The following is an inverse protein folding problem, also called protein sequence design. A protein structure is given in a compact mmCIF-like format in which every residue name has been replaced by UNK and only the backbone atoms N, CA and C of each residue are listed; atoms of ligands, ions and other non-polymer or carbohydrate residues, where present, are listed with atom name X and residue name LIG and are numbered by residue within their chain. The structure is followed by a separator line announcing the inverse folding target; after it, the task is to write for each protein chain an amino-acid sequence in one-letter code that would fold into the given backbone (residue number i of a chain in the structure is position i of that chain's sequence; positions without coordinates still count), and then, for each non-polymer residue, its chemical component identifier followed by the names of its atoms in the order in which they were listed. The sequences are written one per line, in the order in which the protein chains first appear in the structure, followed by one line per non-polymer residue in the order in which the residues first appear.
data_IF_617760185073
#
_entry.id   IF_617760185073
#
_cell.length_a   1.000
_cell.length_b   1.000
_cell.length_c   1.000
_cell.angle_alpha   90.00
_cell.angle_beta   90.00
_cell.angle_gamma   90.00
#
_symmetry.space_group_name_H-M   'P 1'
#
loop_
_entity.id
_entity.type
_entity.pdbx_description
1 polymer ?
#
# COMPACT_ATOMS: atom_id res chain seq x y z
N UNK A 1 7.54 -0.16 -20.86
CA UNK A 1 5.98 -0.61 -20.14
C UNK A 1 5.35 -1.24 -20.35
N UNK A 2 4.62 -2.01 -19.50
CA UNK A 2 3.76 -3.20 -19.98
C UNK A 2 2.16 -2.44 -20.18
N UNK A 3 1.37 -1.90 -20.84
CA UNK A 3 0.33 -1.36 -20.51
C UNK A 3 -0.77 -2.51 -20.15
N UNK A 4 -1.06 -3.74 -20.66
CA UNK A 4 -1.80 -4.51 -19.92
C UNK A 4 -1.35 -5.12 -18.72
N UNK A 5 -0.49 -5.02 -17.91
CA UNK A 5 -0.10 -5.07 -16.35
C UNK A 5 -0.77 -3.76 -15.75
N UNK A 6 -0.25 -2.38 -16.26
CA UNK A 6 -0.72 -0.95 -16.36
C UNK A 6 -2.21 -1.21 -15.50
N UNK A 7 -2.82 -1.10 -16.21
CA UNK A 7 -4.41 -1.26 -16.72
C UNK A 7 -4.61 -2.42 -15.75
N UNK A 8 -4.27 -3.58 -15.90
CA UNK A 8 -4.63 -4.87 -14.76
C UNK A 8 -4.36 -4.22 -13.54
N UNK A 9 -3.49 -3.79 -12.63
CA UNK A 9 -3.25 -3.07 -11.48
C UNK A 9 -3.88 -1.88 -11.45
N UNK A 10 -4.06 -1.04 -12.32
CA UNK A 10 -5.03 0.19 -12.28
C UNK A 10 -6.35 -0.47 -11.77
N UNK A 11 -7.45 -1.56 -12.67
CA UNK A 11 -8.64 -1.94 -12.51
C UNK A 11 -8.77 -2.48 -10.69
N UNK A 12 -7.61 -3.13 -10.45
CA UNK A 12 -7.15 -4.08 -9.57
C UNK A 12 -7.52 -3.00 -8.08
N UNK A 13 -6.85 -1.85 -8.37
CA UNK A 13 -6.55 -1.03 -6.78
C UNK A 13 -7.85 -0.30 -7.04
N UNK A 14 -8.30 0.29 -8.11
CA UNK A 14 -9.43 0.81 -8.08
C UNK A 14 -10.73 0.23 -7.62
N UNK A 15 -10.98 -1.07 -8.04
CA UNK A 15 -11.86 -2.37 -7.13
C UNK A 15 -11.20 -2.35 -5.33
N UNK A 16 -9.67 -2.05 -4.72
CA UNK A 16 -9.75 -2.35 -3.46
C UNK A 16 -10.05 -0.94 -3.00
N UNK A 17 -10.11 0.46 -3.71
CA UNK A 17 -9.99 1.98 -3.27
C UNK A 17 -11.91 1.63 -2.99
N UNK A 18 -12.82 1.01 -3.37
CA UNK A 18 -14.12 1.13 -3.45
C UNK A 18 -14.12 0.41 -2.45
N UNK A 19 -14.06 -1.00 -2.18
CA UNK A 19 -13.73 -1.67 -0.93
C UNK A 19 -13.58 -0.90 -0.04
N UNK A 20 -12.67 -0.45 -0.07
CA UNK A 20 -12.07 -0.08 1.31
C UNK A 20 -13.19 1.39 1.50
N UNK A 21 -13.50 2.06 0.49
CA UNK A 21 -14.57 3.24 1.02
C UNK A 21 -15.56 2.73 1.59
N UNK A 22 -16.08 1.79 1.08
CA UNK A 22 -17.62 1.20 1.41
C UNK A 22 -17.43 0.58 2.91
N UNK A 23 -16.66 0.11 3.01
CA UNK A 23 -16.36 -0.79 4.70
C UNK A 23 -16.03 0.48 5.56
N UNK A 24 -15.86 1.98 5.17
CA UNK A 24 -15.44 3.10 6.40
C UNK A 24 -17.11 3.70 6.37
N UNK A 25 -17.96 3.17 5.10
CA UNK A 25 -19.35 4.18 5.35
C UNK A 25 -20.25 4.33 6.90
N UNK A 26 -19.81 3.56 7.41
CA UNK A 26 -20.57 3.35 9.16
C UNK A 26 -19.41 3.57 10.17
N UNK A 27 -17.71 4.20 9.56
CA UNK A 27 -17.25 4.06 10.48
C UNK A 27 -17.53 5.52 11.70
N UNK A 28 -17.60 5.05 13.20
CA UNK A 28 -17.30 6.07 13.67
C UNK A 28 -16.61 6.42 14.44
N UNK A 29 -16.27 8.06 15.28
CA UNK A 29 -15.61 8.19 16.09
C UNK A 29 -15.09 7.48 16.98
N UNK A 30 -16.01 6.44 17.48
CA UNK A 30 -15.27 5.40 18.71
C UNK A 30 -14.42 4.52 17.67
N UNK A 31 -14.41 4.17 16.93
CA UNK A 31 -14.15 3.22 15.95
C UNK A 31 -12.40 3.76 15.34
N UNK A 32 -12.88 4.95 15.19
CA UNK A 32 -11.72 6.06 14.48
C UNK A 32 -10.33 6.05 15.83
N UNK A 33 -10.73 6.11 17.00
CA UNK A 33 -9.75 6.31 18.02
C UNK A 33 -9.35 5.22 18.21
N UNK A 34 -10.07 3.59 17.56
CA UNK A 34 -9.64 2.60 18.96
C UNK A 34 -8.14 2.55 17.82
N UNK A 35 -7.71 1.27 18.60
CA UNK A 35 -5.94 0.80 18.47
C UNK A 35 -6.42 -0.42 16.59
N UNK A 36 -5.51 -0.06 16.28
CA UNK A 36 -5.39 -0.51 14.67
C UNK A 36 -4.55 -1.70 15.22
N UNK A 37 -4.56 -3.21 14.02
CA UNK A 37 -3.86 -3.81 14.48
C UNK A 37 -2.36 -3.27 14.42
N UNK A 38 -2.19 -2.14 13.95
CA UNK A 38 -0.55 -1.94 13.95
C UNK A 38 0.03 -0.89 15.10
N UNK A 39 0.89 -1.89 15.91
CA UNK A 39 0.98 -1.08 17.44
C UNK A 39 1.80 0.39 17.41
N UNK A 40 1.06 0.77 18.33
CA UNK A 40 0.84 2.13 18.41
C UNK A 40 -0.02 3.15 17.60
N UNK A 41 -0.68 2.57 16.43
CA UNK A 41 -1.45 3.16 15.86
C UNK A 41 -2.72 3.10 16.31
N UNK A 42 -3.89 3.93 16.05
CA UNK A 42 -5.13 3.84 16.02
C UNK A 42 -5.93 4.10 14.42
N UNK A 43 -6.98 3.38 14.25
CA UNK A 43 -7.33 3.44 12.57
C UNK A 43 -7.33 4.96 12.40
N UNK A 44 -7.80 6.06 12.63
CA UNK A 44 -7.24 7.41 12.64
C UNK A 44 -5.73 7.16 11.60
N UNK A 45 -4.98 7.00 12.47
CA UNK A 45 -3.45 7.09 11.68
C UNK A 45 -3.42 5.99 10.63
N UNK A 46 -3.67 4.87 10.69
CA UNK A 46 -4.29 4.23 9.17
C UNK A 46 -4.73 4.94 8.19
N UNK A 47 -5.97 5.50 8.64
CA UNK A 47 -6.51 6.30 7.53
C UNK A 47 -5.81 7.44 7.12
N UNK A 48 -5.20 8.12 7.68
CA UNK A 48 -4.64 9.57 7.81
C UNK A 48 -3.19 8.99 6.84
N UNK A 49 -2.21 7.74 6.88
CA UNK A 49 -1.80 7.09 6.20
C UNK A 49 -1.91 6.45 4.61
N UNK A 50 -3.07 6.51 4.51
CA UNK A 50 -3.74 5.94 3.60
C UNK A 50 -3.64 7.12 2.34
N UNK A 51 -4.38 8.54 3.15
CA UNK A 51 -4.50 9.42 2.26
C UNK A 51 -3.49 10.28 2.47
N UNK A 52 -2.45 9.96 3.14
CA UNK A 52 -1.23 10.82 2.96
C UNK A 52 -0.41 10.08 1.49
N UNK A 53 -0.11 9.02 1.79
CA UNK A 53 0.31 7.39 0.57
C UNK A 53 -0.11 8.10 -0.88
N UNK A 54 -1.67 8.48 -0.98
CA UNK A 54 -2.53 8.55 -2.04
C UNK A 54 -1.80 10.41 -2.66
N UNK A 55 -1.78 10.90 -1.77
CA UNK A 55 -1.75 12.14 -1.94
C UNK A 55 0.15 12.36 -2.36
N UNK A 56 1.31 11.82 -2.09
CA UNK A 56 2.25 11.44 -2.28
C UNK A 56 2.63 10.87 -3.61
N UNK A 57 1.99 9.60 -3.82
CA UNK A 57 1.79 9.51 -5.60
C UNK A 57 1.51 10.00 -6.28
N UNK A 58 0.25 10.89 -5.85
CA UNK A 58 -0.04 12.11 -7.10
C UNK A 58 1.31 13.03 -7.32
N UNK A 59 1.87 13.46 -6.11
CA UNK A 59 2.86 14.41 -6.29
C UNK A 59 3.95 13.94 -7.12
N UNK A 60 4.35 12.79 -6.99
CA UNK A 60 5.60 11.59 -8.14
C UNK A 60 5.14 12.03 -9.37
N UNK A 61 3.43 11.40 -9.73
CA UNK A 61 3.08 11.23 -11.51
C UNK A 61 3.13 13.02 -11.43
N UNK A 62 2.82 13.81 -10.96
CA UNK A 62 2.65 15.14 -11.11
C UNK A 62 4.30 15.58 -11.86
N UNK A 63 5.40 15.76 -11.22
CA UNK A 63 6.44 15.37 -10.88
C UNK A 63 7.39 14.92 -12.01
N UNK A 64 6.64 13.38 -12.57
CA UNK A 64 7.16 12.60 -13.74
C UNK A 64 6.74 13.39 -15.22
N UNK A 65 5.47 13.68 -15.33
CA UNK A 65 4.68 14.03 -16.39
C UNK A 65 5.07 15.73 -16.69
N UNK A 66 6.43 16.36 -15.63
CA UNK A 66 7.11 17.68 -16.39
C UNK A 66 8.42 17.32 -16.65
N UNK A 67 8.60 16.10 -15.97
CA UNK A 67 9.93 14.89 -16.29
C UNK A 67 10.96 15.29 -15.34
N UNK A 68 10.80 15.66 -13.96
CA UNK A 68 11.04 16.01 -12.65
C UNK A 68 10.67 15.02 -11.99
N UNK A 69 12.34 14.33 -11.24
CA UNK A 69 12.37 13.08 -10.05
C UNK A 69 12.09 13.93 -8.84
N UNK A 70 10.35 13.83 -8.25
CA UNK A 70 10.58 14.19 -6.79
C UNK A 70 10.29 13.31 -5.94
N UNK A 71 10.07 13.83 -4.69
CA UNK A 71 10.35 12.56 -3.45
C UNK A 71 8.80 12.41 -3.11
N UNK A 72 9.01 11.20 -2.47
CA UNK A 72 7.19 10.90 -2.28
C UNK A 72 7.18 11.61 -1.49
N UNK A 73 7.69 12.40 -0.23
CA UNK A 73 7.13 13.06 1.04
C UNK A 73 8.28 14.01 0.99
N UNK A 74 7.72 15.03 0.99
CA UNK A 74 8.59 16.56 1.22
C UNK A 74 9.87 16.40 1.74
N UNK A 75 9.77 15.95 3.62
CA UNK A 75 10.39 16.41 4.46
C UNK A 75 11.31 14.39 4.15
N UNK A 76 10.70 13.75 3.46
CA UNK A 76 10.97 12.16 3.68
C UNK A 76 10.47 11.36 4.84
N UNK A 77 11.12 10.72 5.50
CA UNK A 77 10.16 9.84 6.03
C UNK A 77 9.78 10.39 8.03
N UNK A 78 10.26 11.95 8.01
CA UNK A 78 9.90 12.47 9.00
C UNK A 78 8.36 13.35 8.88
N UNK A 79 8.66 14.21 7.80
CA UNK A 79 7.19 14.91 7.53
C UNK A 79 6.18 13.91 7.21
N UNK A 80 6.44 12.92 6.64
CA UNK A 80 5.73 11.82 6.77
C UNK A 80 4.92 11.55 8.12
N UNK A 81 6.08 11.14 9.31
CA UNK A 81 5.17 10.68 10.25
C UNK A 81 4.60 11.82 10.96
N UNK A 82 5.06 13.19 10.81
CA UNK A 82 4.60 14.53 11.38
C UNK A 82 2.99 14.55 10.81
N UNK A 83 2.86 14.42 9.49
CA UNK A 83 1.73 14.37 9.16
C UNK A 83 0.35 13.75 9.41
N UNK A 84 0.99 11.97 9.08
CA UNK A 84 0.33 11.49 10.10
C UNK A 84 -0.40 11.43 11.52
N UNK A 85 0.58 12.06 12.63
CA UNK A 85 0.44 12.17 13.63
C UNK A 85 -0.72 13.61 13.44
N UNK A 86 -0.35 14.47 12.87
CA UNK A 86 -1.45 15.64 12.98
C UNK A 86 -2.81 15.56 12.34
N UNK A 87 -3.10 14.50 11.71
CA UNK A 87 -4.03 13.71 10.78
C UNK A 87 -5.15 13.14 11.66
N UNK A 88 -4.32 12.00 12.56
CA UNK A 88 -5.15 10.90 13.52
C UNK A 88 -6.10 11.24 14.17
N UNK A 89 -5.85 12.33 14.91
CA UNK A 89 -7.19 12.97 16.07
C UNK A 89 -8.14 13.46 15.26
N UNK A 90 -8.63 13.11 14.28
CA UNK A 90 -9.83 13.78 13.39
C UNK A 90 -10.60 12.79 13.65
N UNK A 91 -12.20 13.61 13.17
CA UNK A 91 -13.34 12.65 13.44
C UNK A 91 -13.24 11.62 12.16
N UNK A 92 -13.73 10.78 12.16
CA UNK A 92 -14.58 9.93 11.29
C UNK A 92 -15.19 10.20 10.20
N UNK A 93 -15.90 11.72 10.19
CA UNK A 93 -16.45 12.05 8.70
C UNK A 93 -15.14 12.58 8.38
N UNK A 94 -14.57 13.22 8.89
CA UNK A 94 -13.07 13.94 8.08
C UNK A 94 -11.95 13.05 7.97
N UNK A 95 -12.01 12.15 8.75
CA UNK A 95 -11.27 10.51 7.86
C UNK A 95 -11.21 10.46 6.76
N UNK A 96 -12.77 9.74 6.41
CA UNK A 96 -13.67 8.94 5.15
C UNK A 96 -13.06 10.42 4.51
N UNK A 97 -13.66 11.04 4.72
CA UNK A 97 -13.80 12.34 3.52
C UNK A 97 -12.80 12.23 3.05
N UNK A 98 -10.90 12.73 3.83
CA UNK A 98 -9.79 12.84 3.32
C UNK A 98 -9.21 11.72 2.49
N UNK A 99 -9.72 10.90 3.01
CA UNK A 99 -9.43 9.26 2.50
C UNK A 99 -10.07 9.21 0.56
N UNK A 100 -11.43 9.35 0.65
CA UNK A 100 -12.09 9.85 -0.64
C UNK A 100 -11.47 10.46 -1.61
N UNK A 101 -11.21 11.77 -1.17
CA UNK A 101 -10.75 12.62 -1.99
C UNK A 101 -9.59 12.24 -2.28
N UNK A 102 -8.35 11.89 -1.41
CA UNK A 102 -7.49 11.96 -1.90
C UNK A 102 -7.36 10.18 -3.12
N UNK A 103 -8.05 9.81 -2.52
CA UNK A 103 -7.97 8.41 -3.64
C UNK A 103 -8.85 8.99 -5.16
N UNK A 104 -9.79 9.51 -5.07
CA UNK A 104 -10.66 9.88 -6.34
C UNK A 104 -9.69 10.82 -7.62
N UNK A 105 -8.92 12.05 -6.02
CA UNK A 105 -7.62 12.50 -6.85
C UNK A 105 -6.45 11.75 -7.74
N UNK A 106 -6.14 10.60 -6.97
CA UNK A 106 -5.08 9.64 -7.44
C UNK A 106 -5.60 9.16 -8.67
N UNK A 107 -6.79 8.73 -8.88
CA UNK A 107 -7.33 8.01 -10.10
C UNK A 107 -7.55 9.12 -11.18
N UNK A 108 -8.38 9.92 -10.77
CA UNK A 108 -8.02 11.21 -12.09
C UNK A 108 -7.05 11.53 -12.73
N UNK A 109 -5.62 11.29 -11.62
CA UNK A 109 -4.45 11.85 -12.34
C UNK A 109 -3.64 10.41 -13.01
N UNK A 110 -3.73 8.79 -12.40
CA UNK A 110 -4.22 8.20 -13.55
C UNK A 110 -4.47 8.10 -14.74
N UNK A 111 -5.73 8.43 -15.53
CA UNK A 111 -6.23 8.65 -16.01
C UNK A 111 -5.69 9.28 -17.36
N UNK A 112 -5.36 10.43 -16.63
CA UNK A 112 -4.58 11.80 -17.37
C UNK A 112 -3.19 11.64 -17.33
N UNK A 113 -2.56 11.03 -16.81
CA UNK A 113 -1.11 10.62 -16.91
C UNK A 113 -0.65 9.84 -18.37
N UNK A 114 0.23 10.64 -18.91
CA UNK A 114 0.89 10.48 -20.50
C UNK A 114 1.64 9.62 -20.43
N UNK A 115 2.47 8.68 -21.82
CA UNK A 115 3.29 7.85 -21.58
C UNK A 115 4.61 8.38 -20.83
N UNK A 116 4.61 10.07 -21.10
CA UNK A 116 5.87 10.63 -20.25
C UNK A 116 6.08 10.47 -18.94
N UNK A 117 4.91 11.22 -18.32
CA UNK A 117 4.91 10.60 -17.26
C UNK A 117 4.76 8.92 -16.50
N UNK A 118 3.97 7.98 -17.22
CA UNK A 118 4.10 6.45 -16.48
C UNK A 118 5.48 6.15 -16.98
N UNK A 119 6.40 6.41 -17.66
CA UNK A 119 7.73 6.42 -17.82
C UNK A 119 8.86 7.07 -17.49
N UNK A 120 7.99 7.78 -16.66
CA UNK A 120 9.01 8.52 -15.70
C UNK A 120 9.30 7.87 -14.67
N UNK A 121 10.42 8.69 -13.21
CA UNK A 121 10.46 8.31 -11.78
C UNK A 121 10.67 8.90 -10.98
N UNK A 122 10.35 8.66 -9.85
CA UNK A 122 10.28 9.21 -8.41
C UNK A 122 11.01 8.50 -7.36
N UNK A 123 11.36 9.47 -6.59
CA UNK A 123 12.63 9.10 -5.58
C UNK A 123 11.38 8.61 -4.27
N UNK A 124 10.66 7.45 -4.36
CA UNK A 124 10.36 6.88 -3.11
C UNK A 124 11.33 6.40 -1.77
N UNK A 125 11.11 6.28 -0.43
CA UNK A 125 10.94 5.78 0.79
C UNK A 125 12.25 4.74 0.37
N UNK A 126 12.25 4.11 -0.52
CA UNK A 126 13.01 3.08 -0.10
C UNK A 126 14.03 3.33 -1.63
N UNK A 127 13.98 4.08 -2.53
CA UNK A 127 14.87 4.52 -3.63
C UNK A 127 14.22 4.69 -4.76
N UNK A 128 14.94 5.32 -5.84
CA UNK A 128 14.54 5.67 -7.40
C UNK A 128 13.38 4.27 -7.93
N UNK A 129 12.14 4.94 -8.19
CA UNK A 129 11.29 3.68 -8.94
C UNK A 129 10.76 4.29 -9.90
N UNK A 130 10.50 3.43 -10.77
CA UNK A 130 9.81 3.95 -11.99
C UNK A 130 8.13 4.39 -11.80
N UNK A 131 7.46 4.74 -12.39
CA UNK A 131 5.89 5.48 -12.33
C UNK A 131 5.14 4.53 -12.33
N UNK A 132 5.16 3.72 -13.04
CA UNK A 132 4.33 2.40 -13.38
C UNK A 132 4.05 1.53 -12.40
N UNK A 133 5.32 1.55 -11.49
CA UNK A 133 5.12 0.58 -10.45
C UNK A 133 4.31 1.36 -9.25
N UNK A 134 3.97 2.64 -9.39
CA UNK A 134 3.24 3.13 -8.40
C UNK A 134 1.73 2.19 -8.13
N UNK A 135 1.13 2.38 -9.15
CA UNK A 135 -0.26 2.16 -9.30
C UNK A 135 -0.40 0.75 -8.31
N UNK A 136 0.84 -0.85 -8.45
CA UNK A 136 0.78 -1.66 -7.64
C UNK A 136 1.43 -1.71 -6.15
N UNK A 137 2.02 -0.49 -6.43
CA UNK A 137 2.63 -0.24 -4.78
C UNK A 137 1.40 0.57 -3.94
N UNK A 138 0.13 1.00 -4.40
CA UNK A 138 -0.96 1.99 -4.00
C UNK A 138 -1.80 0.45 -3.78
N UNK A 139 -2.05 -0.54 -4.57
CA UNK A 139 -3.15 -1.55 -4.73
C UNK A 139 -2.40 -2.20 -2.97
N UNK A 140 -1.00 -2.53 -2.92
CA UNK A 140 -0.78 -2.80 -1.97
C UNK A 140 -0.87 -2.35 -0.39
N UNK A 141 -0.49 -1.00 -0.75
CA UNK A 141 -0.51 -0.01 0.53
C UNK A 141 -2.43 -0.22 0.81
N UNK A 142 -3.21 -0.34 0.05
CA UNK A 142 -4.41 0.00 0.32
C UNK A 142 -5.25 -1.81 0.66
N UNK A 143 -4.32 -2.63 0.44
CA UNK A 143 -4.47 -3.67 0.68
C UNK A 143 -4.63 -4.26 2.00
N UNK A 144 -3.07 -3.80 2.68
CA UNK A 144 -2.26 -4.31 3.55
C UNK A 144 -3.15 -3.16 4.74
N UNK A 145 -2.98 -2.30 4.86
CA UNK A 145 -3.59 -1.44 5.81
C UNK A 145 -4.98 -1.17 5.91
N UNK A 146 -6.28 -1.92 4.86
CA UNK A 146 -7.22 -2.16 5.13
C UNK A 146 -7.07 -3.37 6.63
N UNK A 147 -6.29 -4.27 6.07
CA UNK A 147 -6.66 -5.35 7.07
C UNK A 147 -5.85 -4.75 8.45
N UNK A 148 -5.12 -3.65 8.79
CA UNK A 148 -4.20 -3.19 9.60
C UNK A 148 -5.68 -2.62 10.42
N UNK A 149 -6.08 -1.85 9.97
CA UNK A 149 -7.58 -1.43 10.44
C UNK A 149 -8.35 -1.80 11.85
N UNK A 150 -8.36 -3.09 11.11
CA UNK A 150 -9.14 -3.97 12.51
C UNK A 150 -10.66 -3.83 12.21
N UNK A 151 -11.06 -3.73 11.50
CA UNK A 151 -12.70 -3.33 11.10
C UNK A 151 -13.07 -4.66 10.37
N UNK A 152 -12.77 -5.88 10.68
CA UNK A 152 -13.25 -7.13 10.30
C UNK A 152 -12.91 -7.77 9.03
N UNK A 153 -11.80 -6.99 8.23
CA UNK A 153 -11.11 -7.20 6.78
C UNK A 153 -9.97 -7.96 7.45
N UNK A 154 -9.24 -8.86 6.94
CA UNK A 154 -8.43 -9.65 7.20
C UNK A 154 -7.52 -10.00 5.94
N UNK A 155 -6.06 -10.30 6.63
CA UNK A 155 -5.30 -10.97 4.74
C UNK A 155 -6.35 -11.80 4.17
N UNK A 156 -6.98 -12.80 4.93
CA UNK A 156 -7.82 -14.11 4.21
C UNK A 156 -8.71 -13.60 3.32
N UNK A 157 -9.27 -12.15 3.34
CA UNK A 157 -9.96 -11.52 2.28
C UNK A 157 -9.56 -10.65 0.97
N UNK A 158 -8.08 -10.57 1.38
CA UNK A 158 -7.10 -10.49 0.60
C UNK A 158 -7.39 -11.08 -1.03
N UNK A 159 -7.82 -9.95 -2.51
CA UNK A 159 -8.12 -10.35 -3.54
C UNK A 159 -7.27 -11.38 -4.40
N UNK A 160 -7.76 -12.56 -4.46
CA UNK A 160 -6.94 -13.57 -5.24
C UNK A 160 -6.14 -13.20 -6.02
N UNK A 161 -6.11 -12.53 -6.98
CA UNK A 161 -5.09 -11.50 -8.04
C UNK A 161 -4.09 -10.91 -7.52
N UNK A 162 -4.51 -10.36 -6.30
CA UNK A 162 -3.58 -9.08 -5.53
C UNK A 162 -2.63 -10.29 -5.11
N UNK A 163 -2.91 -11.06 -3.98
CA UNK A 163 -1.97 -11.98 -3.40
C UNK A 163 -1.24 -13.02 -4.80
N UNK A 164 -1.92 -13.23 -5.71
CA UNK A 164 -0.63 -14.03 -6.52
C UNK A 164 0.27 -13.00 -7.04
N UNK A 165 -0.13 -12.09 -7.39
CA UNK A 165 0.89 -10.71 -7.83
C UNK A 165 1.73 -10.51 -7.15
N UNK A 166 1.43 -10.05 -6.25
CA UNK A 166 2.27 -9.37 -4.77
C UNK A 166 3.20 -10.52 -4.27
N UNK A 167 2.58 -12.35 -4.48
CA UNK A 167 3.63 -13.26 -3.80
C UNK A 167 4.76 -13.13 -4.82
N UNK A 168 4.43 -13.38 -5.99
CA UNK A 168 5.65 -13.08 -7.52
C UNK A 168 6.78 -12.24 -6.82
N UNK A 169 6.25 -11.14 -6.09
CA UNK A 169 7.14 -9.71 -6.29
C UNK A 169 7.97 -9.92 -4.74
N UNK A 170 7.37 -10.36 -3.60
CA UNK A 170 7.78 -10.52 -2.60
C UNK A 170 8.71 -11.55 -2.35
N UNK A 171 8.24 -13.06 -2.86
CA UNK A 171 9.18 -14.00 -3.48
C UNK A 171 10.87 -13.74 -3.72
N UNK A 172 10.54 -13.47 -5.41
CA UNK A 172 11.48 -12.44 -5.87
C UNK A 172 12.31 -11.72 -4.53
N UNK A 173 11.87 -10.47 -4.34
CA UNK A 173 12.54 -9.89 -2.68
C UNK A 173 12.95 -10.99 -1.63
N UNK A 174 12.65 -11.86 -1.39
CA UNK A 174 13.03 -13.04 -0.35
C UNK A 174 13.99 -13.82 -1.17
N UNK A 175 13.92 -13.82 -2.62
CA UNK A 175 15.76 -14.55 -3.08
C UNK A 175 16.89 -13.99 -3.24
N UNK A 176 16.23 -12.40 -3.20
CA UNK A 176 17.32 -11.70 -3.46
C UNK A 176 18.36 -11.00 -2.10
N UNK A 177 17.63 -11.42 -0.80
CA UNK A 177 18.43 -11.56 0.23
C UNK A 177 19.85 -11.82 0.65
N UNK A 178 20.24 -12.94 -0.10
CA UNK A 178 21.96 -13.26 -0.11
C UNK A 178 22.26 -12.72 -1.84
N UNK A 179 23.67 -12.96 -1.70
CA UNK A 179 24.28 -12.97 -3.26
C UNK A 179 23.98 -13.59 -4.04
N UNK A 180 23.50 -13.71 -5.20
CA UNK A 180 22.65 -15.00 -6.77
C UNK A 180 21.50 -14.92 -6.78
N UNK A 181 20.89 -14.39 -5.67
CA UNK A 181 19.42 -14.58 -5.68
C UNK A 181 18.53 -15.97 -5.48
N UNK A 182 18.99 -16.70 -4.75
CA UNK A 182 19.04 -18.27 -5.14
C UNK A 182 18.40 -18.62 -3.54
N UNK A 183 17.82 -17.35 -2.82
CA UNK A 183 17.64 -18.01 -1.26
C UNK A 183 15.58 -18.42 -1.41
N UNK A 184 15.60 -20.08 -1.39
CA UNK A 184 14.56 -20.20 -1.51
C UNK A 184 13.42 -20.11 -0.17
N UNK A 185 12.22 -20.03 -0.71
CA UNK A 185 11.39 -19.81 0.98
C UNK A 185 11.56 -21.42 1.93
N UNK A 186 11.23 -20.83 3.14
CA UNK A 186 11.46 -22.09 4.06
C UNK A 186 10.10 -23.31 3.58
N UNK A 187 10.33 -24.27 3.57
CA UNK A 187 9.63 -25.63 3.09
C UNK A 187 8.16 -25.15 3.92
N UNK A 188 7.91 -24.86 5.27
CA UNK A 188 6.86 -24.42 6.30
C UNK A 188 5.96 -23.48 6.00
N UNK A 189 6.57 -22.07 5.23
CA UNK A 189 6.20 -21.25 4.46
C UNK A 189 5.48 -21.98 2.93
N UNK A 190 6.02 -22.71 2.20
CA UNK A 190 5.11 -23.19 1.19
C UNK A 190 4.21 -23.98 1.54
N UNK A 191 4.22 -24.62 2.76
CA UNK A 191 2.97 -25.44 3.27
C UNK A 191 1.76 -25.00 3.92
N UNK A 192 1.70 -23.69 4.08
CA UNK A 192 0.34 -22.69 4.39
C UNK A 192 -0.11 -22.14 2.72
N UNK A 193 -1.50 -21.50 3.47
CA UNK A 193 -1.97 -20.88 1.87
C UNK A 193 -1.63 -19.53 1.01
N UNK A 194 -1.54 -19.44 -0.24
CA UNK A 194 -1.45 -18.32 -0.35
C UNK A 194 -0.95 -16.82 0.27
N UNK A 195 -2.22 -16.84 1.18
CA UNK A 195 -2.86 -15.40 2.00
C UNK A 195 -2.11 -15.62 2.94
N UNK A 196 -1.60 -17.01 3.45
CA UNK A 196 -1.31 -16.50 4.88
C UNK A 196 0.69 -16.53 4.71
N UNK A 197 0.76 -17.14 3.54
CA UNK A 197 2.45 -17.09 2.96
C UNK A 197 2.55 -15.44 2.89
N UNK A 198 1.97 -14.75 2.05
CA UNK A 198 1.61 -13.26 1.72
C UNK A 198 1.41 -12.34 3.33
N UNK A 199 0.99 -12.94 3.69
CA UNK A 199 0.51 -12.39 5.31
C UNK A 199 1.94 -12.86 5.94
N UNK A 200 2.46 -13.51 6.35
CA UNK A 200 4.03 -13.70 6.78
C UNK A 200 4.82 -13.10 6.04
N UNK A 201 4.89 -13.04 4.74
CA UNK A 201 5.93 -12.00 4.37
C UNK A 201 5.94 -10.89 4.63
N UNK A 202 4.83 -10.05 4.90
CA UNK A 202 4.67 -9.17 5.35
C UNK A 202 4.32 -8.27 7.04
N UNK A 203 4.59 -9.70 7.46
CA UNK A 203 4.82 -9.74 9.48
C UNK A 203 3.17 -9.11 9.77
N UNK A 204 2.39 -9.74 9.18
CA UNK A 204 0.99 -9.47 9.43
C UNK A 204 0.46 -10.96 9.82
N UNK A 205 1.47 -12.14 9.88
CA UNK A 205 1.11 -13.29 10.64
C UNK A 205 2.19 -13.86 10.94
N UNK A 206 2.27 -14.39 11.83
CA UNK A 206 3.40 -15.35 12.39
C UNK A 206 3.01 -17.19 12.12
N UNK A 207 4.32 -17.77 11.64
CA UNK A 207 4.12 -19.18 10.90
C UNK A 207 4.82 -20.24 12.17
N UNK A 208 4.34 -20.81 12.71
CA UNK A 208 5.03 -21.73 13.92
C UNK A 208 6.24 -22.53 13.31
N UNK A 209 7.59 -22.06 14.26
CA UNK A 209 8.32 -22.44 13.79
C UNK A 209 9.50 -21.34 12.52
N UNK A 210 8.42 -20.88 12.34
CA UNK A 210 9.74 -19.99 11.11
C UNK A 210 9.78 -18.11 12.35
N UNK A 211 11.23 -17.71 11.57
CA UNK A 211 10.76 -16.14 12.44
C UNK A 211 10.20 -15.04 11.05
N UNK A 212 10.23 -14.09 12.03
CA UNK A 212 9.38 -12.96 10.85
C UNK A 212 10.34 -12.57 9.77
N UNK A 213 9.54 -12.93 8.82
CA UNK A 213 10.01 -12.85 7.00
C UNK A 213 10.96 -11.68 7.03
N UNK A 214 10.79 -10.52 7.52
CA UNK A 214 11.85 -9.14 7.66
C UNK A 214 11.84 -8.97 6.27
N UNK A 215 11.55 -8.53 5.56
CA UNK A 215 11.41 -7.96 4.04
C UNK A 215 10.23 -6.88 3.48
N UNK A 216 9.57 -6.46 4.93
CA UNK A 216 8.78 -5.41 4.52
C UNK A 216 9.47 -4.15 5.28
#
# INVERSE_FOLDING_TARGET
MNYRELDRDVAGCAASHQALLTSLDSLTDAEARAASNLAGWTVGHVLTHLARNADSHLRMLQGAERGEVLTQYVDGAQGRNVDIEAGAGRSARQLVADARTTIYNLEGVWANTTDQGWNGRGLALVGEIPMHDLVFRRWRETEIHRADLGLGYTFSDWPSDYVRLDLLRMTAQWASRKPMGLTALPASALAVSPHERLAWLWGRLDIAGLQPAGVS
#
